data_IF_040278204052
#
_entry.id   IF_040278204052
#
_cell.length_a   1.000
_cell.length_b   1.000
_cell.length_c   1.000
_cell.angle_alpha   90.00
_cell.angle_beta   90.00
_cell.angle_gamma   90.00
#
_symmetry.space_group_name_H-M   'P 1'
#
loop_
_entity.id
_entity.type
_entity.pdbx_description
1 polymer ?
#
# COMPACT_ATOMS: atom_id res chain seq x y z
N UNK A 1 2.61 11.25 -14.73
CA UNK A 1 1.33 11.81 -15.73
C UNK A 1 0.59 12.53 -14.47
N UNK A 2 0.49 13.92 -13.94
CA UNK A 2 -0.14 14.64 -12.99
C UNK A 2 -1.53 14.58 -13.85
N UNK A 3 -2.79 13.88 -12.85
CA UNK A 3 -4.51 14.52 -13.57
C UNK A 3 -4.66 15.76 -12.87
N UNK A 4 -5.00 16.36 -13.70
CA UNK A 4 -5.74 18.20 -13.45
C UNK A 4 -7.24 17.99 -13.11
N UNK A 5 -7.74 18.18 -11.85
CA UNK A 5 -8.67 18.48 -11.43
C UNK A 5 -9.42 19.92 -12.71
N UNK A 6 -10.00 19.36 -13.48
CA UNK A 6 -10.65 20.70 -14.45
C UNK A 6 -12.03 21.14 -13.75
N UNK A 7 -11.88 22.08 -13.26
CA UNK A 7 -13.11 22.48 -12.25
C UNK A 7 -13.92 23.57 -13.41
N UNK A 8 -14.67 23.01 -14.23
CA UNK A 8 -15.48 23.90 -15.30
C UNK A 8 -16.57 24.42 -14.46
N UNK A 9 -15.75 25.75 -14.87
CA UNK A 9 -17.02 26.96 -14.27
C UNK A 9 -18.09 27.48 -15.66
N UNK A 10 -18.67 27.08 -15.85
CA UNK A 10 -19.82 27.73 -16.70
C UNK A 10 -20.78 28.45 -15.83
N UNK A 11 -20.84 29.80 -16.68
CA UNK A 11 -22.29 30.15 -15.62
C UNK A 11 -23.29 31.04 -16.90
N UNK A 12 -24.22 30.14 -16.90
CA UNK A 12 -25.49 31.79 -16.78
C UNK A 12 -26.01 31.88 -15.83
N UNK A 13 -25.69 33.65 -15.69
CA UNK A 13 -26.49 34.28 -14.89
C UNK A 13 -25.82 34.07 -12.81
N UNK A 14 -26.18 35.26 -12.43
CA UNK A 14 -26.40 35.26 -10.94
C UNK A 14 -24.98 34.71 -10.05
N UNK A 15 -24.40 35.76 -9.39
CA UNK A 15 -23.57 35.80 -8.30
C UNK A 15 -23.87 34.60 -6.85
N UNK A 16 -23.39 34.45 -6.07
CA UNK A 16 -23.52 34.31 -4.94
C UNK A 16 -22.38 33.60 -4.34
N UNK A 17 -21.72 34.58 -3.26
CA UNK A 17 -20.24 33.58 -2.90
C UNK A 17 -20.91 33.08 -1.82
N UNK A 18 -20.61 31.70 -1.75
CA UNK A 18 -20.22 30.72 -0.65
C UNK A 18 -18.75 31.48 0.35
N UNK A 19 -18.91 31.72 1.28
CA UNK A 19 -17.93 32.00 2.02
C UNK A 19 -17.19 30.56 3.05
N UNK A 20 -15.98 30.32 2.70
CA UNK A 20 -15.45 29.47 3.65
C UNK A 20 -14.27 29.69 4.20
N UNK A 21 -14.13 29.68 5.70
CA UNK A 21 -12.83 30.77 6.25
C UNK A 21 -11.43 30.07 5.77
N UNK A 22 -10.29 31.17 5.44
CA UNK A 22 -9.06 30.55 5.62
C UNK A 22 -8.66 29.95 4.20
N UNK A 23 -8.29 31.53 3.23
CA UNK A 23 -7.49 31.50 2.20
C UNK A 23 -7.42 32.53 1.29
N UNK A 24 -6.43 32.94 1.94
CA UNK A 24 -6.21 34.17 0.74
C UNK A 24 -5.93 33.82 -0.75
N UNK A 25 -6.58 33.66 -1.32
CA UNK A 25 -7.02 34.16 -2.85
C UNK A 25 -6.63 35.54 -2.82
N UNK A 26 -5.24 35.52 -2.91
CA UNK A 26 -5.14 37.33 -3.41
C UNK A 26 -5.85 37.67 -4.89
N UNK A 27 -6.57 38.37 -4.64
CA UNK A 27 -7.30 39.28 -5.77
C UNK A 27 -6.23 39.78 -7.19
N UNK A 28 -6.11 38.98 -7.66
CA UNK A 28 -5.50 38.97 -9.25
C UNK A 28 -6.39 39.18 -10.53
N UNK A 29 -7.53 38.80 -9.68
CA UNK A 29 -8.81 38.46 -10.66
C UNK A 29 -9.38 39.77 -11.43
N UNK A 30 -8.67 40.96 -11.06
CA UNK A 30 -9.30 42.45 -11.30
C UNK A 30 -8.45 42.77 -12.93
N UNK A 31 -7.84 41.72 -13.66
CA UNK A 31 -6.75 42.37 -14.49
C UNK A 31 -7.83 41.64 -15.87
N UNK A 32 -8.65 41.32 -16.20
CA UNK A 32 -9.08 40.48 -17.31
C UNK A 32 -10.69 41.12 -17.82
N UNK A 33 -10.07 41.90 -18.80
CA UNK A 33 -11.27 42.69 -19.39
C UNK A 33 -12.06 42.59 -20.99
N UNK A 34 -12.07 41.03 -21.15
CA UNK A 34 -12.68 40.77 -22.25
C UNK A 34 -13.00 39.27 -21.98
N UNK A 35 -14.81 39.31 -22.61
CA UNK A 35 -15.60 38.33 -22.48
C UNK A 35 -15.28 37.36 -23.15
N UNK A 36 -14.10 36.40 -22.77
CA UNK A 36 -13.92 34.93 -22.90
C UNK A 36 -15.04 33.41 -22.47
N UNK A 37 -15.54 32.89 -23.67
CA UNK A 37 -16.91 32.04 -23.17
C UNK A 37 -16.57 31.27 -22.41
N UNK A 38 -15.08 30.68 -22.28
CA UNK A 38 -14.79 29.51 -21.31
C UNK A 38 -13.14 29.88 -20.52
N UNK A 39 -13.26 29.79 -19.38
CA UNK A 39 -12.17 30.24 -18.70
C UNK A 39 -11.57 29.08 -17.99
N UNK A 40 -9.88 28.32 -18.27
CA UNK A 40 -9.99 27.27 -18.03
C UNK A 40 -8.37 27.55 -16.49
N UNK A 41 -8.58 27.37 -15.42
CA UNK A 41 -7.17 27.47 -14.92
C UNK A 41 -6.62 25.93 -14.16
N UNK A 42 -5.24 25.83 -14.28
CA UNK A 42 -4.57 24.81 -13.64
C UNK A 42 -4.32 25.24 -12.28
N UNK A 43 -5.08 25.06 -11.41
CA UNK A 43 -4.66 25.34 -9.34
C UNK A 43 -3.36 23.91 -9.09
N UNK A 44 -2.46 24.64 -8.84
CA UNK A 44 -1.87 23.79 -7.96
C UNK A 44 -2.35 23.36 -6.49
N UNK A 45 -1.98 21.52 -6.40
CA UNK A 45 -2.95 20.88 -5.33
C UNK A 45 -2.02 20.42 -4.24
N UNK A 46 -1.90 21.38 -3.44
CA UNK A 46 -0.48 21.39 -2.14
C UNK A 46 -1.36 20.04 -0.96
N UNK A 47 -2.14 19.12 -1.39
CA UNK A 47 -2.76 18.36 -0.24
C UNK A 47 -1.76 17.07 -0.04
N UNK A 48 -1.01 16.46 -1.70
CA UNK A 48 -0.29 15.58 -0.91
C UNK A 48 1.28 15.60 -0.20
N UNK A 49 1.85 17.27 -0.50
CA UNK A 49 2.68 17.95 0.39
C UNK A 49 2.35 18.05 1.78
N UNK A 50 1.55 18.72 1.86
CA UNK A 50 0.46 18.33 3.10
C UNK A 50 0.54 17.55 3.98
N UNK A 51 0.56 16.22 3.26
CA UNK A 51 0.00 14.65 4.02
C UNK A 51 1.20 14.26 4.28
N UNK A 52 2.17 14.42 2.88
CA UNK A 52 3.49 14.06 3.54
C UNK A 52 4.61 15.00 4.41
N UNK A 53 4.44 16.40 4.81
CA UNK A 53 4.48 16.96 5.83
C UNK A 53 4.18 16.64 6.95
N UNK A 54 3.20 16.25 7.62
CA UNK A 54 2.49 15.43 8.83
C UNK A 54 2.49 14.08 8.88
N UNK A 55 3.17 13.51 8.00
CA UNK A 55 3.50 12.24 7.99
C UNK A 55 4.60 11.97 8.86
N UNK A 56 5.79 12.81 8.53
CA UNK A 56 7.62 13.27 9.19
C UNK A 56 6.96 13.61 10.28
N UNK A 57 6.21 14.43 9.96
CA UNK A 57 6.08 14.92 11.72
C UNK A 57 5.98 13.89 12.52
N UNK A 58 4.89 13.19 12.40
CA UNK A 58 3.90 11.71 13.30
C UNK A 58 5.39 11.07 13.01
N UNK A 59 6.04 10.69 12.46
CA UNK A 59 7.15 9.47 12.32
C UNK A 59 8.14 9.70 13.52
N UNK A 60 8.24 10.94 13.58
CA UNK A 60 9.30 11.76 14.66
C UNK A 60 9.04 11.06 16.22
N UNK A 61 8.10 10.72 16.48
CA UNK A 61 7.51 10.01 17.72
C UNK A 61 6.52 8.56 17.57
N UNK A 62 6.61 7.47 17.03
CA UNK A 62 6.21 6.63 16.18
C UNK A 62 7.46 5.54 16.78
N UNK A 63 6.91 4.46 17.10
CA UNK A 63 7.43 2.86 17.08
C UNK A 63 7.96 2.24 15.51
N UNK A 64 7.58 3.15 14.26
CA UNK A 64 7.95 2.43 13.32
C UNK A 64 9.12 3.44 12.81
N UNK A 65 9.74 4.35 13.52
CA UNK A 65 11.14 5.15 13.47
C UNK A 65 12.46 4.30 13.27
N UNK A 66 12.43 3.16 14.16
CA UNK A 66 13.74 2.10 14.15
C UNK A 66 13.76 1.56 12.87
N UNK A 67 12.45 1.22 12.38
CA UNK A 67 12.08 0.28 11.34
C UNK A 67 12.92 1.40 10.18
N UNK A 68 12.03 2.33 9.73
CA UNK A 68 12.30 3.50 8.76
C UNK A 68 14.05 3.44 8.72
N UNK A 69 14.29 4.16 9.91
CA UNK A 69 15.67 4.54 9.69
C UNK A 69 16.39 3.60 11.31
N UNK A 70 17.05 2.70 10.81
CA UNK A 70 17.66 1.67 11.89
C UNK A 70 18.79 2.58 11.95
N UNK A 71 19.03 2.59 13.68
CA UNK A 71 20.51 3.18 14.24
C UNK A 71 21.65 1.68 13.83
N UNK A 72 22.77 2.18 13.42
CA UNK A 72 23.55 0.84 13.48
C UNK A 72 24.17 0.22 14.81
N UNK A 73 23.21 -1.41 15.35
CA UNK A 73 23.61 -1.76 16.36
C UNK A 73 24.40 -2.82 16.00
N UNK A 74 25.48 -2.98 16.09
CA UNK A 74 26.51 -4.39 16.27
C UNK A 74 25.80 -5.70 16.10
N UNK A 75 24.57 -5.74 15.35
CA UNK A 75 24.06 -7.35 15.95
C UNK A 75 24.88 -8.22 15.73
N UNK A 76 25.60 -8.86 16.65
CA UNK A 76 26.00 -10.17 16.37
C UNK A 76 24.97 -11.45 15.50
N UNK A 77 25.34 -11.65 14.59
CA UNK A 77 24.70 -12.50 13.27
C UNK A 77 24.86 -13.53 13.97
N UNK A 78 24.08 -13.68 14.56
CA UNK A 78 23.48 -15.65 14.86
C UNK A 78 22.57 -15.47 13.46
N UNK A 79 23.34 -16.05 12.38
CA UNK A 79 22.49 -16.60 11.57
C UNK A 79 22.27 -18.40 12.07
N UNK A 80 21.47 -18.43 12.73
CA UNK A 80 20.57 -19.64 12.79
C UNK A 80 19.16 -19.67 11.60
N UNK A 81 20.06 -19.50 10.39
CA UNK A 81 19.22 -19.86 9.41
C UNK A 81 18.36 -21.34 9.92
N UNK A 82 17.31 -21.33 10.77
CA UNK A 82 17.07 -22.64 10.73
C UNK A 82 16.15 -23.22 9.50
N UNK A 83 16.98 -23.76 8.70
CA UNK A 83 17.49 -25.39 7.46
C UNK A 83 17.23 -26.24 8.83
N UNK A 84 15.70 -26.40 8.98
CA UNK A 84 15.49 -27.16 9.78
C UNK A 84 13.80 -27.82 9.41
N UNK A 85 13.36 -27.99 8.45
CA UNK A 85 12.36 -29.07 7.89
C UNK A 85 13.49 -30.60 7.68
N UNK A 86 13.08 -30.65 9.46
CA UNK A 86 13.76 -32.25 9.64
C UNK A 86 12.64 -33.02 9.02
N UNK A 87 12.82 -33.93 8.17
CA UNK A 87 12.40 -34.91 7.49
C UNK A 87 12.14 -36.01 8.70
N UNK A 88 11.49 -36.15 9.73
CA UNK A 88 10.75 -36.54 10.90
C UNK A 88 9.68 -37.08 10.70
N UNK A 89 8.70 -38.10 10.81
CA UNK A 89 7.27 -38.12 11.16
C UNK A 89 6.49 -38.17 11.83
N UNK A 90 5.55 -37.24 11.52
CA UNK A 90 4.56 -37.07 12.87
C UNK A 90 3.28 -36.03 11.86
N UNK A 91 2.42 -37.00 11.92
CA UNK A 91 0.92 -36.56 11.18
C UNK A 91 0.71 -35.32 11.87
N UNK A 92 0.42 -34.04 11.14
CA UNK A 92 -0.03 -32.82 11.71
C UNK A 92 0.15 -31.54 10.45
N UNK A 93 -0.29 -31.99 9.04
CA UNK A 93 -0.08 -30.88 8.37
C UNK A 93 -1.07 -30.12 8.19
N UNK A 94 -0.51 -28.93 8.61
CA UNK A 94 -0.48 -27.43 8.39
C UNK A 94 0.16 -27.08 6.83
N UNK A 95 -0.06 -27.85 5.55
CA UNK A 95 1.06 -27.69 4.66
C UNK A 95 0.67 -26.28 4.18
N UNK A 96 1.88 -24.80 3.75
CA UNK A 96 1.27 -23.42 3.56
C UNK A 96 0.76 -24.26 1.87
N UNK A 97 -0.13 -24.02 1.84
CA UNK A 97 -1.19 -23.98 0.49
C UNK A 97 -0.94 -22.86 0.04
N UNK A 98 -0.28 -22.59 -1.48
CA UNK A 98 -0.20 -21.13 -2.12
C UNK A 98 -1.56 -21.29 -2.74
N UNK A 99 -2.64 -19.48 -2.96
CA UNK A 99 -3.36 -19.63 -4.00
C UNK A 99 -3.20 -19.68 -5.16
N UNK A 100 -1.89 -19.14 -5.56
CA UNK A 100 -1.58 -18.89 -7.11
C UNK A 100 -0.94 -20.20 -6.81
N UNK A 101 -0.89 -21.20 -7.66
CA UNK A 101 -0.09 -22.32 -7.92
C UNK A 101 0.43 -22.54 -9.17
N UNK A 102 1.01 -20.97 -9.84
CA UNK A 102 1.50 -20.80 -10.79
C UNK A 102 3.25 -19.98 -10.05
N UNK A 103 3.54 -20.03 -8.62
CA UNK A 103 4.31 -19.14 -8.33
C UNK A 103 5.73 -20.04 -8.36
N UNK A 104 6.22 -19.56 -8.93
CA UNK A 104 8.22 -20.22 -8.89
C UNK A 104 8.21 -20.07 -6.97
N UNK A 105 9.30 -21.37 -6.86
CA UNK A 105 9.35 -21.66 -5.44
C UNK A 105 10.52 -20.09 -5.07
N UNK A 106 11.11 -19.36 -5.64
CA UNK A 106 11.89 -17.93 -4.80
C UNK A 106 10.41 -16.94 -4.28
N UNK A 107 8.98 -16.87 -5.40
CA UNK A 107 8.20 -16.12 -5.04
C UNK A 107 7.41 -16.78 -3.63
N UNK A 108 7.59 -17.99 -3.77
CA UNK A 108 6.96 -18.71 -2.50
C UNK A 108 7.49 -18.40 -1.55
N UNK A 109 8.61 -18.82 -1.34
CA UNK A 109 9.72 -18.55 -0.05
C UNK A 109 9.81 -16.90 0.04
N UNK A 110 9.72 -16.03 -0.57
CA UNK A 110 8.95 -14.56 -0.36
C UNK A 110 8.25 -14.11 0.34
N UNK A 111 7.12 -15.11 -0.19
CA UNK A 111 5.48 -15.10 0.49
C UNK A 111 5.40 -15.27 1.54
N UNK A 112 6.00 -16.82 2.10
CA UNK A 112 6.29 -17.29 2.71
C UNK A 112 6.65 -16.81 3.90
N UNK A 113 7.66 -16.03 4.17
CA UNK A 113 8.53 -15.21 4.55
C UNK A 113 7.57 -13.79 5.13
N UNK A 114 7.04 -13.29 4.57
CA UNK A 114 5.87 -12.09 4.63
C UNK A 114 5.16 -12.26 5.65
N UNK A 115 4.20 -13.88 5.26
CA UNK A 115 3.07 -14.46 6.03
C UNK A 115 3.57 -14.72 7.27
N UNK A 116 4.70 -15.21 7.50
CA UNK A 116 5.43 -15.64 8.59
C UNK A 116 5.71 -14.48 9.97
N UNK A 117 6.53 -13.30 9.21
CA UNK A 117 6.34 -12.02 9.68
C UNK A 117 5.12 -11.28 10.20
N UNK A 118 3.79 -11.81 9.60
CA UNK A 118 2.29 -10.87 10.02
C UNK A 118 2.00 -11.26 10.74
N UNK A 119 1.96 -13.03 10.75
CA UNK A 119 1.48 -13.83 11.75
C UNK A 119 2.33 -14.54 13.17
N UNK A 120 3.24 -14.59 12.81
CA UNK A 120 4.23 -14.69 14.56
C UNK A 120 5.05 -13.84 14.19
N UNK A 121 5.04 -12.52 14.60
CA UNK A 121 6.07 -11.43 15.25
C UNK A 121 6.46 -11.98 16.29
N UNK A 122 7.56 -12.34 15.94
CA UNK A 122 9.06 -12.69 16.90
C UNK A 122 9.76 -11.68 16.90
N UNK A 123 10.67 -11.36 17.82
CA UNK A 123 11.68 -10.48 18.22
C UNK A 123 12.86 -10.25 17.43
N UNK A 124 13.17 -11.77 17.33
CA UNK A 124 14.14 -11.90 15.99
C UNK A 124 13.49 -11.79 14.81
N UNK A 125 12.48 -12.01 13.97
CA UNK A 125 12.06 -11.99 12.96
C UNK A 125 11.53 -11.18 12.43
N UNK A 126 10.86 -9.86 13.36
CA UNK A 126 10.05 -8.63 12.72
C UNK A 126 10.72 -7.43 13.37
N UNK A 127 11.71 -7.43 13.29
CA UNK A 127 12.39 -5.85 13.71
C UNK A 127 12.63 -5.21 12.15
N UNK A 128 12.97 -5.79 11.41
CA UNK A 128 13.53 -5.09 9.81
C UNK A 128 12.25 -5.07 8.73
N UNK A 129 12.04 -3.81 7.95
CA UNK A 129 11.17 -3.72 6.73
C UNK A 129 11.73 -4.69 5.82
N UNK A 130 10.84 -5.99 5.29
CA UNK A 130 10.72 -6.95 4.08
C UNK A 130 10.44 -6.32 3.16
N UNK A 131 11.60 -5.89 2.15
CA UNK A 131 11.94 -5.64 0.70
C UNK A 131 12.18 -6.88 -0.12
N UNK A 132 10.37 -6.82 -1.21
CA UNK A 132 10.59 -7.96 -2.27
C UNK A 132 11.23 -7.14 -3.32
N UNK A 133 12.49 -7.51 -3.89
CA UNK A 133 13.28 -6.96 -5.08
C UNK A 133 13.07 -8.03 -6.01
N UNK A 134 13.38 -7.53 -7.50
CA UNK A 134 13.32 -8.21 -8.53
C UNK A 134 13.21 -7.12 -9.89
N UNK A 135 13.62 -7.79 -10.84
CA UNK A 135 14.10 -7.15 -12.36
C UNK A 135 12.40 -7.22 -12.69
N UNK A 136 12.09 -6.17 -13.72
CA UNK A 136 10.88 -6.17 -14.38
C UNK A 136 10.35 -7.41 -15.14
N UNK A 137 8.79 -7.88 -14.91
CA UNK A 137 7.93 -9.22 -15.28
C UNK A 137 8.95 -10.29 -14.55
N UNK A 138 9.22 -9.96 -12.96
CA UNK A 138 9.36 -11.17 -12.45
C UNK A 138 8.29 -11.87 -11.62
N UNK A 139 6.91 -11.19 -11.91
CA UNK A 139 6.28 -11.53 -10.85
C UNK A 139 5.81 -10.97 -9.72
N UNK A 140 6.60 -10.13 -8.88
CA UNK A 140 6.34 -9.25 -8.00
C UNK A 140 5.25 -8.49 -7.04
N UNK A 141 4.22 -8.75 -8.28
CA UNK A 141 3.29 -7.75 -7.68
C UNK A 141 2.40 -9.48 -7.61
N UNK A 142 2.71 -10.48 -8.12
CA UNK A 142 2.03 -11.90 -8.12
C UNK A 142 2.20 -12.25 -6.71
N UNK A 143 3.87 -12.00 -6.19
CA UNK A 143 4.44 -12.85 -4.99
C UNK A 143 3.51 -11.57 -3.85
N UNK A 144 3.35 -10.20 -4.25
CA UNK A 144 2.51 -9.44 -2.93
C UNK A 144 1.05 -9.75 -3.05
N UNK A 145 0.50 -10.16 -4.06
CA UNK A 145 -1.14 -10.29 -3.70
C UNK A 145 -1.46 -11.47 -2.79
N UNK A 146 -0.41 -12.79 -2.97
CA UNK A 146 -0.43 -13.86 -2.47
C UNK A 146 0.17 -14.07 -1.36
N UNK A 147 0.95 -13.23 -0.68
CA UNK A 147 1.11 -12.93 0.58
C UNK A 147 0.51 -11.94 1.35
N UNK A 148 -0.26 -10.97 0.98
CA UNK A 148 -1.49 -10.26 1.76
C UNK A 148 -2.73 -10.99 1.57
N UNK A 149 -3.06 -12.00 0.47
CA UNK A 149 -4.28 -12.75 0.88
C UNK A 149 -4.25 -14.51 1.78
N UNK A 150 -2.81 -14.84 1.72
CA UNK A 150 -2.19 -15.93 2.40
C UNK A 150 -2.50 -15.21 4.19
N UNK A 151 -1.88 -13.81 3.88
CA UNK A 151 -1.89 -13.21 5.40
C UNK A 151 -3.56 -12.93 6.17
N UNK A 152 -4.55 -12.77 5.04
CA UNK A 152 -5.89 -12.85 5.71
C UNK A 152 -6.19 -14.15 6.30
N UNK A 153 -6.11 -15.04 4.87
CA UNK A 153 -7.13 -15.91 5.02
C UNK A 153 -6.48 -16.89 6.06
N UNK A 154 -5.11 -16.82 6.48
CA UNK A 154 -4.46 -17.67 7.87
C UNK A 154 -4.76 -16.94 9.08
N UNK A 155 -4.84 -16.14 9.24
CA UNK A 155 -5.04 -14.68 10.08
C UNK A 155 -6.53 -15.43 10.80
N UNK A 156 -7.58 -16.10 10.11
CA UNK A 156 -8.52 -16.07 10.73
C UNK A 156 -9.42 -14.89 10.50
N UNK A 157 -9.43 -13.62 9.58
CA UNK A 157 -10.17 -12.24 10.03
C UNK A 157 -9.48 -11.52 11.08
N UNK A 158 -8.80 -11.64 11.84
CA UNK A 158 -7.92 -11.16 12.12
C UNK A 158 -7.11 -9.90 11.76
N UNK A 159 -6.80 -10.19 10.75
CA UNK A 159 -5.41 -9.57 10.14
C UNK A 159 -6.05 -8.07 9.25
N UNK A 160 -5.57 -7.80 9.36
CA UNK A 160 -6.05 -6.19 8.53
C UNK A 160 -4.83 -5.70 7.58
N UNK A 161 -4.83 -5.58 6.45
CA UNK A 161 -3.53 -5.05 5.37
C UNK A 161 -3.81 -3.90 4.89
N UNK A 162 -2.97 -2.76 5.08
CA UNK A 162 -2.59 -1.54 4.23
C UNK A 162 -1.93 -2.09 2.76
N UNK A 163 -2.60 -1.65 2.01
CA UNK A 163 -1.91 -1.88 0.64
C UNK A 163 -1.60 -0.42 0.20
N UNK A 164 -0.96 0.23 -0.46
CA UNK A 164 -0.37 1.40 -1.13
C UNK A 164 0.44 0.89 -2.23
N UNK A 165 0.04 2.42 -3.37
CA UNK A 165 0.84 2.18 -4.17
C UNK A 165 0.78 3.59 -4.73
N UNK A 166 1.97 4.01 -5.49
CA UNK A 166 2.63 5.23 -5.91
C UNK A 166 1.85 6.41 -6.93
N UNK A 167 0.79 5.29 -7.67
CA UNK A 167 -0.33 5.75 -8.62
C UNK A 167 -1.80 5.33 -8.77
N UNK A 168 -2.49 5.41 -9.39
CA UNK A 168 -3.64 5.01 -9.53
C UNK A 168 -3.41 3.92 -10.06
N UNK A 169 -3.21 3.61 -11.04
CA UNK A 169 -3.50 2.56 -11.96
C UNK A 169 -2.42 1.33 -11.66
N UNK A 170 -1.68 2.03 -10.75
CA UNK A 170 -0.74 0.69 -9.71
C UNK A 170 -1.61 0.21 -8.64
N UNK A 171 -2.43 1.04 -7.85
CA UNK A 171 -3.43 1.02 -7.15
C UNK A 171 -4.31 0.01 -7.82
N UNK A 172 -5.44 0.33 -9.04
CA UNK A 172 -5.95 -0.67 -9.69
C UNK A 172 -5.49 -1.74 -9.99
N UNK A 173 -4.74 -1.91 -10.35
CA UNK A 173 -3.56 -3.00 -11.10
C UNK A 173 -3.76 -4.19 -9.69
N UNK A 174 -3.30 -3.87 -8.38
CA UNK A 174 -3.04 -4.04 -7.35
C UNK A 174 -4.46 -5.01 -7.10
N UNK A 175 -5.61 -4.11 -6.93
CA UNK A 175 -6.86 -4.40 -6.63
C UNK A 175 -7.53 -5.36 -7.25
N UNK A 176 -7.44 -5.30 -9.01
CA UNK A 176 -7.81 -5.80 -9.46
C UNK A 176 -7.35 -7.41 -9.48
N UNK A 177 -5.97 -7.70 -9.28
CA UNK A 177 -5.32 -9.28 -9.16
C UNK A 177 -5.98 -9.53 -7.55
N UNK A 178 -6.07 -8.53 -6.48
CA UNK A 178 -6.57 -8.93 -5.02
C UNK A 178 -7.80 -9.68 -5.32
N UNK A 179 -8.69 -8.54 -6.03
CA UNK A 179 -10.04 -9.52 -6.60
C UNK A 179 -10.47 -10.85 -7.08
N UNK A 180 -9.34 -11.01 -8.21
CA UNK A 180 -9.11 -12.22 -9.00
C UNK A 180 -9.10 -13.61 -7.73
N UNK A 181 -8.31 -13.40 -7.12
CA UNK A 181 -7.69 -14.45 -6.67
C UNK A 181 -8.19 -14.70 -5.14
N UNK A 182 -8.85 -13.48 -4.99
CA UNK A 182 -9.73 -13.42 -3.12
C UNK A 182 -11.15 -14.25 -3.88
N UNK A 183 -11.77 -13.96 -4.97
CA UNK A 183 -12.86 -15.06 -5.32
C UNK A 183 -12.48 -16.53 -5.51
N UNK A 184 -11.50 -16.74 -5.79
CA UNK A 184 -11.17 -18.20 -5.82
C UNK A 184 -11.07 -18.67 -4.49
N UNK A 185 -11.08 -17.75 -3.48
CA UNK A 185 -11.10 -18.50 -2.11
C UNK A 185 -12.17 -19.46 -1.91
N UNK A 186 -12.33 -20.94 -2.06
CA UNK A 186 -13.44 -21.59 -1.51
C UNK A 186 -14.06 -21.37 -0.26
N UNK A 187 -15.37 -20.73 -0.05
CA UNK A 187 -15.95 -20.87 1.28
C UNK A 187 -15.87 -19.41 1.84
N UNK A 188 -15.73 -17.81 1.25
CA UNK A 188 -16.22 -16.61 1.53
C UNK A 188 -17.57 -17.07 2.10
N UNK A 189 -17.72 -15.92 3.33
CA UNK A 189 -19.07 -15.80 3.82
C UNK A 189 -19.53 -14.81 2.44
N UNK A 190 -20.93 -14.97 1.82
CA UNK A 190 -21.84 -14.14 1.43
C UNK A 190 -22.02 -13.50 2.50
N UNK A 191 -21.87 -11.87 2.83
CA UNK A 191 -22.35 -11.07 3.82
C UNK A 191 -21.15 -10.28 3.90
N UNK A 192 -21.49 -9.07 3.48
CA UNK A 192 -20.58 -7.36 4.18
C UNK A 192 -20.95 -7.37 5.58
#
# INVERSE_FOLDING_TARGET
LLQPAAQIFGRAGGFLPLLGPGGNIQREDARWKEPCWLHVRFLYNASAFSSMRTALIRVKDSAIKSVLFPEEQEEQEQEQEGEGEKAGGGMGGTGFVFLDQSLNEEQRKAARRVIRSCLFPSPSLCRHALLIFGPPGTGKTKCVVEAVLGSIVRGGGGVRVLCCAPSDSAADTLVQRLAMQALAIPGRRQGW
#
